data_IF_878558556022
#
_entry.id   IF_878558556022
#
_cell.length_a   1.000
_cell.length_b   1.000
_cell.length_c   1.000
_cell.angle_alpha   90.00
_cell.angle_beta   90.00
_cell.angle_gamma   90.00
#
_symmetry.space_group_name_H-M   'P 1'
#
loop_
_entity.id
_entity.type
_entity.pdbx_description
1 polymer ?
#
# COMPACT_ATOMS: atom_id res chain seq x y z
N UNK A 1 16.51 -11.78 -9.57
CA UNK A 1 15.79 -11.48 -8.59
C UNK A 1 14.42 -11.67 -9.41
N UNK A 2 13.28 -12.67 -8.51
CA UNK A 2 11.97 -12.36 -9.26
C UNK A 2 11.27 -11.65 -7.99
N UNK A 3 10.49 -10.96 -8.68
CA UNK A 3 9.52 -9.71 -7.47
C UNK A 3 8.11 -10.30 -8.10
N UNK A 4 7.07 -10.44 -6.91
CA UNK A 4 5.51 -10.74 -7.11
C UNK A 4 5.16 -8.92 -6.26
N UNK A 5 4.41 -8.31 -6.74
CA UNK A 5 4.07 -7.06 -6.78
C UNK A 5 2.58 -7.68 -6.28
N UNK A 6 1.89 -7.61 -5.08
CA UNK A 6 -0.23 -7.84 -5.02
C UNK A 6 -0.30 -6.23 -4.43
N UNK A 7 -1.61 -6.00 -4.91
CA UNK A 7 -2.02 -4.31 -4.79
C UNK A 7 -3.61 -5.11 -4.55
N UNK A 8 -4.26 -4.28 -3.41
CA UNK A 8 -5.69 -3.99 -3.14
C UNK A 8 -5.84 -2.97 -3.42
N UNK A 9 -6.48 -1.87 -4.17
CA UNK A 9 -6.97 -0.47 -4.29
C UNK A 9 -8.60 -0.78 -4.32
N UNK A 10 -9.15 0.73 -4.16
CA UNK A 10 -10.55 0.96 -3.97
C UNK A 10 -10.50 2.43 -5.06
N UNK A 11 -9.38 3.26 -5.00
CA UNK A 11 -9.29 4.59 -5.63
C UNK A 11 -8.09 4.42 -6.94
N UNK A 12 -7.41 3.63 -6.90
CA UNK A 12 -6.59 3.10 -7.80
C UNK A 12 -5.44 3.78 -7.46
N UNK A 13 -5.22 4.59 -5.72
CA UNK A 13 -3.64 5.24 -5.63
C UNK A 13 -2.96 3.76 -5.17
N UNK A 14 -3.66 2.88 -4.59
CA UNK A 14 -2.29 1.53 -4.43
C UNK A 14 -1.95 1.01 -5.42
N UNK A 15 -2.72 1.15 -6.73
CA UNK A 15 -2.35 0.42 -7.58
C UNK A 15 -0.96 1.08 -8.54
N UNK A 16 -1.48 2.60 -8.51
CA UNK A 16 -0.05 3.64 -8.72
C UNK A 16 1.17 3.20 -7.99
N UNK A 17 1.22 3.04 -6.95
CA UNK A 17 2.18 2.89 -5.98
C UNK A 17 2.78 1.26 -6.50
N UNK A 18 1.79 0.20 -6.98
CA UNK A 18 3.02 -0.66 -7.23
C UNK A 18 3.06 -0.76 -8.62
N UNK A 19 2.61 -0.22 -9.89
CA UNK A 19 3.35 0.17 -10.86
C UNK A 19 4.61 1.04 -10.83
N UNK A 20 4.77 2.08 -9.61
CA UNK A 20 5.71 2.39 -9.90
C UNK A 20 7.05 1.96 -9.33
N UNK A 21 6.72 1.29 -8.35
CA UNK A 21 7.61 0.22 -7.57
C UNK A 21 8.14 -0.90 -9.07
N UNK A 22 7.17 -1.63 -9.59
CA UNK A 22 7.13 -2.07 -10.94
C UNK A 22 8.92 -1.62 -11.61
N UNK A 23 8.32 -0.09 -12.47
CA UNK A 23 9.38 0.61 -13.09
C UNK A 23 10.52 0.60 -12.48
N UNK A 24 10.45 1.14 -10.80
CA UNK A 24 11.74 1.13 -10.29
C UNK A 24 12.61 0.18 -10.11
N UNK A 25 11.58 -1.36 -10.19
CA UNK A 25 12.27 -2.63 -9.70
C UNK A 25 13.04 -3.15 -11.05
N UNK A 26 12.03 -3.02 -11.92
CA UNK A 26 12.61 -3.25 -13.57
C UNK A 26 13.71 -2.89 -14.13
N UNK A 27 13.77 -1.19 -13.86
CA UNK A 27 15.17 -0.39 -14.29
C UNK A 27 16.38 -0.37 -13.49
N UNK A 28 15.83 -1.42 -12.21
CA UNK A 28 16.81 -1.98 -12.01
C UNK A 28 17.45 -3.67 -12.02
N UNK A 29 17.00 -4.33 -13.41
CA UNK A 29 17.12 -5.36 -13.62
C UNK A 29 16.43 -6.40 -12.85
N UNK A 30 15.14 -6.33 -12.08
CA UNK A 30 14.39 -7.33 -11.70
C UNK A 30 13.48 -7.60 -12.31
N UNK A 31 13.41 -9.02 -12.42
CA UNK A 31 11.81 -9.32 -12.93
C UNK A 31 10.75 -9.56 -12.03
N UNK A 32 9.87 -8.46 -12.51
CA UNK A 32 8.30 -8.02 -11.81
C UNK A 32 7.32 -8.53 -12.03
N UNK A 33 6.33 -9.33 -11.31
CA UNK A 33 5.22 -10.00 -11.77
C UNK A 33 3.86 -8.74 -11.00
N UNK A 34 3.23 -8.11 -11.02
CA UNK A 34 2.13 -7.56 -10.79
C UNK A 34 0.87 -7.90 -10.76
N UNK A 35 -0.17 -8.13 -9.78
CA UNK A 35 -1.22 -8.55 -9.99
C UNK A 35 -2.11 -7.95 -8.96
N UNK A 36 -3.69 -7.63 -9.27
CA UNK A 36 -4.40 -6.98 -8.32
C UNK A 36 -5.42 -8.10 -7.99
N UNK A 37 -5.48 -7.55 -6.72
CA UNK A 37 -5.95 -9.15 -5.38
C UNK A 37 -7.46 -9.33 -6.26
N UNK A 38 -8.24 -8.48 -7.35
CA UNK A 38 -9.14 -9.08 -7.95
C UNK A 38 -9.15 -9.53 -8.93
N UNK A 39 -7.91 -10.37 -9.48
CA UNK A 39 -7.55 -10.89 -10.76
C UNK A 39 -6.97 -12.60 -10.49
N UNK A 40 -7.58 -12.80 -9.29
CA UNK A 40 -6.79 -14.13 -8.86
C UNK A 40 -5.10 -14.27 -9.03
N UNK A 41 -4.35 -13.09 -7.94
CA UNK A 41 -2.79 -13.31 -7.79
C UNK A 41 -2.72 -14.47 -7.80
N UNK A 42 -1.06 -14.58 -8.84
CA UNK A 42 -0.85 -15.85 -8.90
C UNK A 42 -0.25 -16.60 -7.33
N UNK A 43 0.37 -17.19 -7.29
CA UNK A 43 1.20 -18.17 -5.98
C UNK A 43 2.43 -17.39 -6.09
N UNK A 44 3.11 -16.82 -4.56
CA UNK A 44 4.09 -16.67 -4.60
C UNK A 44 5.57 -17.49 -4.44
N UNK A 45 4.90 -18.71 -4.46
CA UNK A 45 6.50 -19.92 -4.49
C UNK A 45 7.16 -19.46 -5.22
N UNK A 46 6.84 -19.24 -7.11
CA UNK A 46 8.07 -19.21 -7.50
C UNK A 46 8.90 -17.73 -7.87
N UNK A 47 8.50 -16.84 -6.69
CA UNK A 47 9.63 -15.48 -6.55
C UNK A 47 10.42 -15.95 -5.47
N UNK A 48 11.49 -14.59 -5.90
CA UNK A 48 12.07 -14.38 -4.45
C UNK A 48 11.97 -13.34 -3.60
N UNK A 49 11.29 -12.81 -3.84
CA UNK A 49 10.60 -11.60 -2.92
C UNK A 49 9.15 -11.21 -3.29
N UNK A 50 8.23 -10.78 -2.54
CA UNK A 50 6.60 -10.86 -2.28
C UNK A 50 6.70 -8.67 -1.44
N UNK A 51 5.95 -8.33 -2.28
CA UNK A 51 5.34 -6.77 -1.87
C UNK A 51 4.18 -7.03 -2.24
N UNK A 52 3.12 -6.61 -1.23
CA UNK A 52 1.64 -7.14 -0.55
C UNK A 52 1.37 -5.72 -0.64
N UNK A 53 0.02 -4.77 -0.98
CA UNK A 53 -0.46 -3.46 -0.47
C UNK A 53 -1.77 -3.45 -0.55
N UNK A 54 -2.41 -2.48 0.33
CA UNK A 54 -3.65 -2.02 0.10
C UNK A 54 -3.79 -0.64 0.78
N UNK A 55 -4.89 0.08 0.11
CA UNK A 55 -5.46 1.27 1.06
C UNK A 55 -6.42 0.85 2.36
N UNK A 56 -5.80 1.40 3.10
CA UNK A 56 -6.75 1.80 3.95
C UNK A 56 -8.18 2.18 3.80
N UNK A 57 -9.02 1.53 4.26
CA UNK A 57 -10.75 2.49 4.29
C UNK A 57 -11.84 1.49 5.45
N UNK A 58 -12.27 2.94 6.33
CA UNK A 58 -12.87 2.30 7.46
C UNK A 58 -12.33 1.51 8.30
N UNK A 59 -10.82 1.90 8.54
CA UNK A 59 -9.98 1.06 9.45
C UNK A 59 -9.37 -0.20 9.36
N UNK A 60 -9.85 -0.28 7.89
CA UNK A 60 -9.86 -2.09 7.43
C UNK A 60 -8.83 -2.03 6.22
N UNK A 61 -8.12 -3.21 5.80
CA UNK A 61 -7.77 -2.93 4.33
C UNK A 61 -8.33 -4.24 3.81
N UNK A 62 -7.94 -4.30 2.24
CA UNK A 62 -8.94 -4.74 1.36
C UNK A 62 -9.28 -6.69 2.15
N UNK A 63 -10.58 -7.20 1.49
CA UNK A 63 -10.87 -8.43 2.47
C UNK A 63 -9.65 -9.69 1.46
N UNK A 64 -10.01 -8.91 0.25
CA UNK A 64 -8.89 -9.73 -0.45
C UNK A 64 -7.11 -9.93 -0.92
N UNK A 65 -6.89 -9.07 -0.03
CA UNK A 65 -5.34 -8.86 -0.14
C UNK A 65 -5.59 -9.70 1.69
N UNK A 66 -6.03 -9.92 2.50
CA UNK A 66 -6.43 -10.74 4.02
C UNK A 66 -6.12 -12.13 3.22
N UNK A 67 -7.30 -12.37 2.37
CA UNK A 67 -7.58 -13.47 2.42
C UNK A 67 -6.37 -14.30 1.13
N UNK A 68 -5.65 -13.66 0.54
CA UNK A 68 -3.59 -13.65 0.00
C UNK A 68 -3.07 -14.01 0.82
N UNK A 69 -2.82 -13.41 1.79
CA UNK A 69 -1.59 -13.45 2.88
C UNK A 69 -2.27 -14.73 3.73
N UNK A 70 -3.72 -14.97 4.30
CA UNK A 70 -3.66 -16.14 4.90
C UNK A 70 -3.36 -17.51 3.97
N UNK A 71 -4.01 -17.15 2.62
CA UNK A 71 -3.76 -18.58 1.78
C UNK A 71 -2.91 -18.69 1.33
N UNK A 72 -1.30 -17.74 1.55
CA UNK A 72 -0.04 -18.16 1.25
C UNK A 72 0.34 -18.23 2.52
N UNK A 73 0.54 -17.85 3.72
CA UNK A 73 1.29 -17.42 5.18
C UNK A 73 2.37 -18.40 5.60
N UNK A 74 2.55 -19.32 5.23
CA UNK A 74 3.66 -20.42 4.97
C UNK A 74 4.75 -20.40 4.35
N UNK A 75 4.10 -19.75 2.83
CA UNK A 75 5.57 -19.18 2.03
C UNK A 75 5.78 -17.59 2.45
N UNK A 76 4.86 -17.07 2.48
CA UNK A 76 5.23 -15.37 2.64
C UNK A 76 6.04 -15.17 4.21
N UNK A 77 6.10 -16.19 4.78
CA UNK A 77 6.58 -16.67 6.78
C UNK A 77 8.23 -16.78 6.14
N UNK A 78 8.45 -17.48 5.25
CA UNK A 78 9.84 -17.78 4.79
C UNK A 78 10.82 -17.39 3.53
N UNK A 79 9.93 -16.07 3.20
CA UNK A 79 10.73 -15.35 2.09
C UNK A 79 10.71 -13.93 2.25
N UNK A 80 11.78 -13.11 1.70
CA UNK A 80 11.90 -11.61 2.30
C UNK A 80 10.12 -11.14 1.08
N UNK A 81 9.20 -10.22 2.50
CA UNK A 81 8.25 -9.72 2.07
C UNK A 81 8.22 -8.40 3.14
N UNK A 82 7.31 -7.59 2.10
CA UNK A 82 7.17 -6.39 2.59
C UNK A 82 5.93 -5.75 2.75
N UNK A 83 4.61 -4.68 3.26
CA UNK A 83 3.37 -4.88 3.40
C UNK A 83 4.09 -3.22 3.32
N UNK A 84 3.30 -2.61 2.21
CA UNK A 84 3.13 -1.29 2.26
C UNK A 84 1.33 -1.03 2.17
N UNK A 85 1.49 -0.06 3.29
CA UNK A 85 0.07 0.05 3.63
C UNK A 85 -0.15 1.57 3.21
N UNK A 86 -1.42 1.68 2.62
CA UNK A 86 -1.81 2.83 2.12
C UNK A 86 -2.67 4.05 2.88
N UNK A 87 -2.85 5.11 3.58
CA UNK A 87 -3.85 5.73 4.02
C UNK A 87 -3.45 7.29 3.69
N UNK A 88 -4.52 8.22 3.50
CA UNK A 88 -4.12 9.65 3.44
C UNK A 88 -4.04 10.57 4.69
N UNK A 89 -3.75 9.54 6.13
CA UNK A 89 -3.68 10.29 7.34
C UNK A 89 -2.21 9.93 7.54
N UNK A 90 -1.07 9.52 6.21
CA UNK A 90 -0.27 9.40 6.66
C UNK A 90 0.43 11.13 5.96
N UNK A 91 -0.49 11.94 5.27
CA UNK A 91 -0.11 13.16 4.75
C UNK A 91 -0.33 13.93 5.57
N UNK A 92 -1.10 13.91 7.00
CA UNK A 92 -1.48 14.94 7.59
C UNK A 92 -0.07 15.21 8.89
N UNK A 93 0.22 16.05 9.43
CA UNK A 93 0.81 16.66 10.07
C UNK A 93 0.90 15.88 11.75
N UNK A 94 -0.52 15.12 12.19
CA UNK A 94 -0.81 14.48 13.21
C UNK A 94 -0.39 13.87 13.46
N UNK A 95 0.27 13.41 14.76
CA UNK A 95 1.17 12.37 15.48
C UNK A 95 0.22 10.67 15.60
N UNK A 96 -0.73 11.35 16.04
CA UNK A 96 -2.01 10.54 16.82
C UNK A 96 -2.64 9.56 15.28
N UNK A 97 -2.80 10.17 14.14
CA UNK A 97 -3.28 9.66 13.33
C UNK A 97 -1.92 8.51 12.28
N UNK A 98 -0.78 9.12 12.53
CA UNK A 98 0.26 8.25 12.32
C UNK A 98 0.31 7.07 12.92
N UNK A 99 -0.23 7.07 14.13
CA UNK A 99 -0.38 5.70 15.21
C UNK A 99 -1.15 4.85 14.82
N UNK A 100 -2.27 5.46 14.45
CA UNK A 100 -3.57 4.90 13.93
C UNK A 100 -3.14 3.82 12.66
N UNK A 101 -2.62 4.35 12.08
CA UNK A 101 -2.75 3.70 10.92
C UNK A 101 -1.46 3.14 10.79
N UNK A 102 -0.37 3.09 11.69
CA UNK A 102 0.59 2.14 12.09
C UNK A 102 -0.06 0.94 13.08
N UNK A 103 -1.15 1.19 13.90
CA UNK A 103 -1.78 0.04 14.89
C UNK A 103 -2.59 -0.90 13.48
N UNK A 104 -2.85 0.17 13.07
CA UNK A 104 -4.06 -0.68 11.71
C UNK A 104 -3.65 -1.79 10.85
N UNK A 105 -2.25 -1.32 10.44
CA UNK A 105 -1.12 -2.20 9.87
C UNK A 105 -0.71 -3.72 10.97
N UNK A 106 -0.30 -3.25 12.23
CA UNK A 106 0.11 -4.27 12.93
C UNK A 106 -0.97 -5.28 13.41
N UNK A 107 -2.28 -4.78 13.57
CA UNK A 107 -3.23 -5.35 13.46
C UNK A 107 -3.58 -6.82 12.50
N UNK A 108 -3.35 -5.59 11.60
CA UNK A 108 -3.84 -6.88 10.13
C UNK A 108 -2.68 -8.15 10.25
N UNK A 109 -0.82 -7.71 10.74
CA UNK A 109 -0.18 -8.51 10.58
C UNK A 109 -0.29 -9.60 11.67
N UNK A 110 -0.77 -9.27 13.20
CA UNK A 110 -1.50 -9.99 14.07
C UNK A 110 -2.59 -10.95 13.52
N UNK A 111 -3.43 -10.64 12.93
CA UNK A 111 -4.94 -11.22 12.75
C UNK A 111 -4.35 -12.14 11.60
N UNK A 112 -3.30 -11.76 10.92
CA UNK A 112 -3.51 -12.96 8.83
C UNK A 112 -2.20 -13.82 10.13
N UNK A 113 -1.29 -13.63 11.24
CA UNK A 113 -0.29 -14.14 11.44
C UNK A 113 0.99 -14.20 10.40
N UNK A 114 1.05 -13.16 9.47
CA UNK A 114 1.96 -12.85 9.08
C UNK A 114 3.24 -12.13 9.55
N UNK A 115 4.35 -12.35 9.37
CA UNK A 115 5.60 -12.10 10.41
C UNK A 115 6.74 -10.88 9.12
N UNK A 116 6.45 -10.46 8.47
CA UNK A 116 6.88 -9.49 7.69
C UNK A 116 7.24 -8.11 8.63
N UNK A 117 8.82 -7.94 8.97
CA UNK A 117 9.36 -7.23 9.23
C UNK A 117 9.52 -5.86 8.92
N UNK A 118 8.86 -5.19 7.29
CA UNK A 118 9.00 -4.08 6.70
C UNK A 118 7.41 -3.78 6.44
N UNK A 119 7.46 -2.81 6.94
CA UNK A 119 5.92 -2.10 6.33
C UNK A 119 6.41 -0.94 6.41
N UNK A 120 5.64 -0.31 5.11
CA UNK A 120 5.97 0.98 4.93
C UNK A 120 4.60 1.71 4.68
N UNK A 121 4.19 2.67 5.57
CA UNK A 121 3.24 3.72 5.64
C UNK A 121 3.13 4.93 4.42
N UNK A 122 2.57 4.85 3.32
CA UNK A 122 2.39 5.25 2.37
C UNK A 122 1.30 6.25 2.27
N UNK A 123 1.67 7.72 2.37
CA UNK A 123 0.91 8.71 1.78
C UNK A 123 -0.11 8.45 0.36
N UNK A 124 -1.41 8.62 0.46
CA UNK A 124 -2.11 8.46 -0.52
C UNK A 124 -2.68 9.04 -1.13
N UNK A 125 -3.67 9.41 -1.96
CA UNK A 125 -4.59 10.58 -2.77
C UNK A 125 -5.47 10.90 -2.03
N UNK A 126 -6.24 11.93 -2.06
CA UNK A 126 -7.81 12.66 -2.19
C UNK A 126 -7.99 12.51 -3.64
N UNK A 127 -8.45 11.92 -4.42
CA UNK A 127 -9.75 11.33 -5.45
C UNK A 127 -10.92 12.30 -5.39
N UNK A 128 -10.72 13.63 -5.48
CA UNK A 128 -12.09 14.34 -5.23
C UNK A 128 -13.24 13.93 -6.74
N UNK A 129 -12.75 13.80 -7.40
CA UNK A 129 -12.86 13.99 -9.12
C UNK A 129 -13.53 12.58 -9.28
N UNK A 130 -13.46 11.79 -8.39
CA UNK A 130 -13.98 10.25 -8.57
C UNK A 130 -14.88 9.99 -7.21
N UNK A 131 -15.38 10.94 -6.68
CA UNK A 131 -15.87 11.14 -5.43
C UNK A 131 -17.51 11.68 -5.67
N UNK A 132 -18.30 11.21 -5.04
CA UNK A 132 -19.75 10.86 -4.74
C UNK A 132 -19.87 12.87 -4.14
N UNK A 133 -21.34 13.66 -4.21
CA UNK A 133 -21.09 15.11 -3.49
C UNK A 133 -21.43 14.67 -2.44
N UNK A 134 -22.01 13.61 -1.42
CA UNK A 134 -21.69 13.29 0.11
C UNK A 134 -20.31 12.63 0.20
N UNK A 135 -19.90 11.64 -0.40
CA UNK A 135 -18.02 11.82 -0.04
C UNK A 135 -16.88 12.46 -0.16
N UNK A 136 -17.37 13.78 -1.19
CA UNK A 136 -17.23 14.63 -1.11
C UNK A 136 -16.96 15.95 -0.33
N UNK A 137 -18.46 15.99 0.46
CA UNK A 137 -18.64 16.81 1.62
C UNK A 137 -17.59 16.23 2.65
N UNK A 138 -18.07 14.77 2.99
CA UNK A 138 -17.00 14.26 4.38
C UNK A 138 -15.67 14.29 3.89
N UNK A 139 -14.89 14.10 2.92
CA UNK A 139 -13.94 14.06 2.20
C UNK A 139 -13.24 15.22 3.44
N UNK A 140 -13.41 16.16 2.28
CA UNK A 140 -13.50 18.18 2.57
C UNK A 140 -13.38 18.32 4.16
N UNK A 141 -14.46 18.21 4.97
CA UNK A 141 -14.17 18.07 6.49
C UNK A 141 -12.92 17.67 6.75
N UNK A 142 -12.48 15.62 6.44
CA UNK A 142 -11.80 15.43 6.68
C UNK A 142 -10.17 15.85 6.71
N UNK A 143 -9.97 16.51 5.19
CA UNK A 143 -9.22 17.12 4.41
C UNK A 143 -8.56 18.45 5.59
N UNK A 144 -9.87 18.95 5.64
CA UNK A 144 -9.83 20.08 6.65
C UNK A 144 -8.84 19.99 7.83
N UNK A 145 -9.65 19.07 8.51
CA UNK A 145 -9.03 18.83 10.12
C UNK A 145 -7.28 18.46 10.05
N UNK A 146 -7.34 17.61 8.93
CA UNK A 146 -6.05 16.61 8.45
C UNK A 146 -4.94 17.76 8.04
N UNK A 147 -5.56 18.85 7.76
CA UNK A 147 -4.43 19.79 7.16
C UNK A 147 -4.41 19.44 5.34
N UNK A 148 -4.70 18.76 4.96
CA UNK A 148 -4.99 18.36 3.66
C UNK A 148 -6.07 19.28 2.73
N UNK A 149 -5.86 18.61 1.19
CA UNK A 149 -6.75 20.20 0.67
C UNK A 149 -7.77 20.43 0.68
N UNK A 150 -9.00 21.50 0.48
CA UNK A 150 -9.92 21.26 0.64
C UNK A 150 -10.93 21.72 -1.03
N UNK A 151 -9.71 22.08 -1.79
CA UNK A 151 -10.20 21.92 -3.71
C UNK A 151 -11.04 21.03 -4.06
N UNK A 152 -12.34 20.58 -4.32
CA UNK A 152 -12.65 19.61 -4.66
C UNK A 152 -12.86 19.32 -5.68
N UNK A 153 -12.10 20.40 -6.56
CA UNK A 153 -12.12 20.32 -8.03
C UNK A 153 -11.18 19.48 -9.03
N UNK A 154 -10.27 19.49 -8.12
CA UNK A 154 -9.28 18.26 -8.90
C UNK A 154 -8.75 17.34 -7.69
N UNK A 155 -7.70 16.41 -8.48
CA UNK A 155 -7.58 15.61 -6.95
C UNK A 155 -6.29 15.85 -6.08
N UNK A 156 -5.94 15.70 -5.26
CA UNK A 156 -4.42 15.80 -4.56
C UNK A 156 -3.73 14.76 -4.35
N UNK A 157 -2.33 14.57 -4.84
CA UNK A 157 -1.86 13.41 -4.62
C UNK A 157 -0.42 13.80 -3.48
N UNK A 158 -0.32 13.04 -2.34
CA UNK A 158 0.79 13.21 -1.20
C UNK A 158 1.32 12.18 -0.93
N UNK A 159 1.34 11.01 -1.80
CA UNK A 159 2.54 10.13 -2.49
C UNK A 159 4.04 10.75 -2.42
N UNK A 160 5.02 11.13 -1.58
CA UNK A 160 6.30 10.58 -1.68
C UNK A 160 6.70 9.90 -2.68
N UNK A 161 7.07 9.84 -4.01
CA UNK A 161 7.73 8.95 -4.53
C UNK A 161 9.05 8.51 -4.79
N UNK A 162 9.95 9.66 -4.21
CA UNK A 162 11.41 9.70 -3.86
C UNK A 162 11.17 8.97 -2.56
N UNK A 163 10.24 8.64 -1.63
CA UNK A 163 10.90 7.72 -0.46
C UNK A 163 10.12 6.61 -0.74
N UNK A 164 9.51 6.49 -1.77
CA UNK A 164 9.17 4.89 -2.37
C UNK A 164 9.82 4.49 -3.13
N UNK A 165 10.51 5.11 -3.95
CA UNK A 165 12.25 4.60 -4.56
C UNK A 165 12.95 4.05 -3.66
N UNK A 166 13.13 5.07 -3.09
CA UNK A 166 14.35 4.38 -1.57
C UNK A 166 14.04 3.67 -0.56
N UNK A 167 12.88 3.45 -0.73
CA UNK A 167 12.20 2.23 0.53
C UNK A 167 12.43 0.87 -0.38
N UNK A 168 12.03 1.27 -1.44
CA UNK A 168 11.62 -0.02 -2.52
C UNK A 168 13.36 -0.71 -3.07
N UNK A 169 14.12 0.35 -3.59
CA UNK A 169 15.46 -0.10 -3.66
C UNK A 169 16.39 -0.26 -2.19
N UNK A 170 16.48 -0.12 -1.82
CA UNK A 170 16.59 -0.33 -0.01
C UNK A 170 16.47 -1.73 0.62
N UNK A 171 15.17 -2.12 0.57
CA UNK A 171 14.56 -3.34 0.66
C UNK A 171 15.54 -4.32 -0.33
N UNK A 172 15.41 -4.43 -1.49
CA UNK A 172 16.29 -5.67 -2.46
C UNK A 172 17.71 -5.18 -2.41
N UNK A 173 18.13 -4.26 -1.78
CA UNK A 173 20.19 -3.94 -1.58
C UNK A 173 19.77 -4.88 -0.46
N UNK A 174 19.21 -4.87 0.14
CA UNK A 174 19.61 -5.72 1.74
C UNK A 174 19.35 -7.19 1.81
N UNK A 175 18.69 -7.81 0.28
CA UNK A 175 18.77 -8.82 0.10
C UNK A 175 19.73 -9.78 -0.78
N UNK A 176 20.64 -8.97 -1.16
CA UNK A 176 21.73 -9.00 -2.19
C UNK A 176 23.38 -9.80 -1.06
#
# INVERSE_FOLDING_TARGET
MKVLIIYGTVEGQTRKIARFMEEVLQENGMQVTIANAVEEPPSPDSFDVVLIGSSIHINNYNTLIKNYVEQHIDTLNKKPSAFFSVSMAIASNIKEEHEEVAKVAQEFLEETHWNTKTIWHIAGALRYTQYNYFKKLIMRSIAKKEGGSVDTTKDHEYTDWSQVKEMTLNFINRLK
#
